data_IF_984142182007
#
_entry.id   IF_984142182007
#
_cell.length_a   1.000
_cell.length_b   1.000
_cell.length_c   1.000
_cell.angle_alpha   90.00
_cell.angle_beta   90.00
_cell.angle_gamma   90.00
#
_symmetry.space_group_name_H-M   'P 1'
#
loop_
_entity.id
_entity.type
_entity.pdbx_description
1 polymer ?
#
# COMPACT_ATOMS: atom_id res chain seq x y z
N UNK A 1 4.91 -7.80 -21.89
CA UNK A 1 5.78 -8.67 -20.70
C UNK A 1 6.50 -7.62 -19.80
N UNK A 2 6.06 -7.44 -18.78
CA UNK A 2 7.31 -6.48 -17.78
C UNK A 2 8.11 -6.93 -17.35
N UNK A 3 9.10 -5.89 -17.03
CA UNK A 3 10.47 -5.78 -16.61
C UNK A 3 10.73 -5.30 -15.50
N UNK A 4 11.55 -5.53 -14.27
CA UNK A 4 12.15 -4.54 -13.57
C UNK A 4 12.66 -3.54 -13.95
N UNK A 5 13.47 -3.40 -14.88
CA UNK A 5 13.86 -2.01 -15.42
C UNK A 5 12.85 -0.69 -15.92
N UNK A 6 11.80 -1.35 -16.52
CA UNK A 6 10.94 -1.26 -17.47
C UNK A 6 9.79 -0.29 -16.89
N UNK A 7 9.69 -1.19 -15.39
CA UNK A 7 8.94 -0.22 -14.22
C UNK A 7 9.17 0.54 -13.69
N UNK A 8 10.78 0.96 -13.46
CA UNK A 8 11.45 1.98 -12.95
C UNK A 8 11.29 2.83 -13.73
N UNK A 9 12.01 2.51 -15.16
CA UNK A 9 11.34 3.80 -15.78
C UNK A 9 10.28 4.32 -16.44
N UNK A 10 9.24 3.48 -16.00
CA UNK A 10 8.06 4.25 -16.36
C UNK A 10 7.57 5.06 -14.98
N UNK A 11 8.21 4.68 -13.91
CA UNK A 11 8.08 5.32 -12.72
C UNK A 11 8.92 6.53 -12.68
N UNK A 12 9.72 6.68 -13.01
CA UNK A 12 10.64 7.94 -13.51
C UNK A 12 10.02 8.90 -14.03
N UNK A 13 9.59 8.45 -15.32
CA UNK A 13 8.80 9.15 -16.14
C UNK A 13 7.59 9.81 -15.60
N UNK A 14 6.85 9.11 -14.58
CA UNK A 14 5.55 9.53 -13.99
C UNK A 14 5.68 10.66 -12.84
N UNK A 15 6.99 10.46 -12.12
CA UNK A 15 7.19 11.56 -11.31
C UNK A 15 8.13 12.73 -11.99
N UNK A 16 8.34 12.33 -12.92
CA UNK A 16 9.36 13.69 -13.69
C UNK A 16 8.32 14.99 -13.85
N UNK A 17 8.80 16.20 -13.54
CA UNK A 17 8.12 17.42 -12.96
C UNK A 17 7.15 17.33 -11.58
N UNK A 18 6.87 16.69 -11.15
CA UNK A 18 5.79 16.05 -9.68
C UNK A 18 6.43 15.28 -8.74
N UNK A 19 8.36 15.83 -8.87
CA UNK A 19 8.53 15.35 -7.60
C UNK A 19 8.11 15.44 -5.93
N UNK A 20 7.95 16.87 -6.15
CA UNK A 20 7.83 17.38 -4.68
C UNK A 20 6.35 16.93 -4.09
N UNK A 21 5.21 16.91 -5.28
CA UNK A 21 4.05 16.35 -4.84
C UNK A 21 4.07 14.93 -4.42
N UNK A 22 4.63 14.02 -5.15
CA UNK A 22 5.14 12.69 -4.56
C UNK A 22 5.68 12.83 -3.67
N UNK A 23 6.74 13.53 -2.62
CA UNK A 23 7.20 13.52 -1.59
C UNK A 23 5.93 14.22 -0.63
N UNK A 24 5.50 15.04 -1.08
CA UNK A 24 4.20 15.64 0.23
C UNK A 24 3.15 14.54 0.14
N UNK A 25 2.62 13.41 -0.60
CA UNK A 25 1.71 12.76 -0.71
C UNK A 25 2.49 11.49 0.13
N UNK A 26 3.61 10.99 -0.05
CA UNK A 26 4.22 10.12 0.92
C UNK A 26 4.79 10.88 2.46
N UNK A 27 4.76 12.14 2.80
CA UNK A 27 5.38 12.83 3.92
C UNK A 27 3.84 13.13 4.65
N UNK A 28 2.38 12.73 3.87
CA UNK A 28 0.95 12.66 4.65
C UNK A 28 1.02 11.75 5.18
N UNK A 29 1.11 9.96 4.91
CA UNK A 29 1.04 9.20 5.62
C UNK A 29 2.54 8.81 6.58
N UNK A 30 3.29 9.06 6.47
CA UNK A 30 4.56 9.31 7.30
C UNK A 30 4.41 10.14 8.58
N UNK A 31 3.96 11.19 8.58
CA UNK A 31 3.49 11.70 9.61
C UNK A 31 2.41 11.18 10.63
N UNK A 32 1.08 10.57 9.63
CA UNK A 32 0.29 9.68 10.42
C UNK A 32 0.92 8.37 11.27
N UNK A 33 1.96 8.12 10.47
CA UNK A 33 2.77 7.04 11.26
C UNK A 33 3.33 7.70 12.23
N UNK A 34 3.75 8.49 12.61
CA UNK A 34 4.93 9.64 13.36
C UNK A 34 3.80 9.71 14.81
N UNK A 35 2.66 10.33 14.36
CA UNK A 35 1.66 10.67 15.39
C UNK A 35 1.43 9.03 16.07
N UNK A 36 1.07 8.26 15.12
CA UNK A 36 0.54 6.89 15.54
C UNK A 36 1.55 5.72 16.30
N UNK A 37 3.40 6.43 16.05
CA UNK A 37 4.31 5.70 16.44
C UNK A 37 4.33 5.89 18.07
N UNK A 38 3.61 5.55 18.72
CA UNK A 38 3.32 4.90 19.65
C UNK A 38 2.97 3.33 19.44
N UNK A 39 4.02 3.17 18.12
CA UNK A 39 3.37 1.78 17.67
C UNK A 39 3.91 0.52 18.25
N UNK A 40 5.53 0.95 18.64
CA UNK A 40 6.30 0.27 19.35
C UNK A 40 5.63 0.42 20.89
N UNK A 41 4.48 1.06 21.54
CA UNK A 41 3.63 0.74 22.68
C UNK A 41 2.37 0.13 22.00
N UNK A 42 2.11 -0.69 21.04
CA UNK A 42 1.53 -1.62 20.59
C UNK A 42 1.89 -2.87 20.87
N UNK A 43 3.02 -3.15 20.18
CA UNK A 43 4.10 -4.36 20.65
C UNK A 43 4.36 -4.36 22.07
N UNK A 44 4.52 -2.98 22.77
CA UNK A 44 4.96 -3.48 24.21
C UNK A 44 3.84 -3.52 24.97
N UNK A 45 2.51 -3.14 24.51
CA UNK A 45 0.89 -3.58 25.30
C UNK A 45 0.73 -4.46 24.62
N UNK A 46 1.14 -5.67 24.09
CA UNK A 46 1.01 -6.73 24.13
C UNK A 46 0.99 -7.49 24.64
N UNK A 47 2.66 -6.93 24.44
CA UNK A 47 3.71 -7.77 25.40
C UNK A 47 3.42 -7.90 26.94
N UNK A 48 3.21 -6.71 27.23
CA UNK A 48 2.94 -6.05 29.02
C UNK A 48 1.81 -7.01 28.96
N UNK A 49 1.34 -6.61 28.31
CA UNK A 49 -0.63 -7.42 28.75
C UNK A 49 -0.24 -8.96 28.91
N UNK A 50 0.42 -9.50 27.89
CA UNK A 50 0.53 -11.09 28.13
C UNK A 50 1.54 -11.58 29.47
N UNK A 51 2.29 -10.67 29.99
CA UNK A 51 3.79 -10.65 30.96
C UNK A 51 3.56 -9.81 32.18
N UNK A 52 2.24 -9.54 32.49
CA UNK A 52 1.68 -9.20 33.52
C UNK A 52 2.07 -7.98 34.56
N UNK A 53 2.51 -7.04 33.30
CA UNK A 53 2.16 -6.01 34.03
C UNK A 53 0.84 -4.96 33.61
N UNK A 54 0.27 -4.48 34.70
CA UNK A 54 -0.75 -3.56 35.46
C UNK A 54 -1.23 -2.28 34.97
N UNK A 55 -0.30 -1.88 33.72
CA UNK A 55 -0.57 -0.51 33.35
C UNK A 55 -2.28 -0.35 32.12
N UNK A 56 -3.18 0.09 32.91
CA UNK A 56 -4.22 -0.33 31.85
C UNK A 56 -4.05 1.04 30.53
N UNK A 57 -4.46 0.37 29.34
CA UNK A 57 -4.36 1.12 28.00
C UNK A 57 -4.73 2.35 28.11
N UNK A 58 -4.41 3.43 28.30
CA UNK A 58 -4.20 5.00 28.48
C UNK A 58 -5.55 5.54 27.19
N UNK A 59 -6.25 6.27 27.19
CA UNK A 59 -7.10 6.63 25.94
C UNK A 59 -6.37 7.38 25.08
N UNK A 60 -4.97 7.45 24.78
CA UNK A 60 -3.88 7.46 23.63
C UNK A 60 -3.81 6.25 23.00
N UNK A 61 -3.27 5.29 24.21
CA UNK A 61 -3.28 4.01 23.10
C UNK A 61 -3.97 3.16 22.62
N UNK A 62 -5.39 3.39 22.83
CA UNK A 62 -6.84 3.46 22.16
C UNK A 62 -6.65 3.72 20.96
N UNK A 63 -6.42 5.38 20.86
CA UNK A 63 -6.49 5.67 19.65
C UNK A 63 -5.48 5.91 19.13
N UNK A 64 -4.37 5.11 19.26
CA UNK A 64 -3.51 5.04 18.32
C UNK A 64 -3.65 3.36 17.51
N UNK A 65 -4.30 2.91 18.38
CA UNK A 65 -4.16 0.94 18.10
C UNK A 65 -5.73 1.65 16.90
N UNK A 66 -6.51 2.27 17.05
CA UNK A 66 -7.20 2.79 16.43
C UNK A 66 -7.03 3.25 14.84
N UNK A 67 -6.25 4.31 15.30
CA UNK A 67 -5.37 4.65 13.80
C UNK A 67 -4.69 3.85 13.50
N UNK A 68 -3.96 3.19 13.89
CA UNK A 68 -3.12 1.74 13.02
C UNK A 68 -3.78 0.66 12.08
N UNK A 69 -4.95 0.53 12.92
CA UNK A 69 -5.33 -0.51 12.64
C UNK A 69 -6.23 -0.66 11.38
N UNK A 70 -6.85 1.35 11.78
CA UNK A 70 -8.57 1.41 10.70
C UNK A 70 -7.82 2.64 9.23
N UNK A 71 -7.10 3.15 9.97
CA UNK A 71 -6.78 4.77 9.30
C UNK A 71 -5.81 4.76 8.56
N UNK A 72 -4.49 4.06 8.98
CA UNK A 72 -3.31 3.99 8.27
C UNK A 72 -3.58 3.13 6.38
N UNK A 73 -4.15 1.71 7.09
CA UNK A 73 -4.48 0.97 5.93
C UNK A 73 -5.51 1.94 4.67
N UNK A 74 -6.49 2.44 4.84
CA UNK A 74 -7.17 3.38 4.34
C UNK A 74 -6.73 4.42 3.63
N UNK A 75 -5.60 5.00 4.35
CA UNK A 75 -4.62 6.22 3.71
C UNK A 75 -3.41 5.73 2.74
N UNK A 76 -3.17 4.21 3.57
CA UNK A 76 -2.61 3.73 2.40
C UNK A 76 -3.11 3.36 0.37
N UNK A 77 -4.14 3.07 1.09
CA UNK A 77 -5.09 3.06 -0.49
C UNK A 77 -4.84 4.37 -0.67
N UNK A 78 -4.94 5.61 0.03
CA UNK A 78 -5.56 6.58 -0.78
C UNK A 78 -4.16 7.18 -1.60
N UNK A 79 -3.04 6.76 -0.72
CA UNK A 79 -1.82 7.07 -1.43
C UNK A 79 -1.95 6.32 -2.77
N UNK A 80 -1.78 4.65 -3.16
CA UNK A 80 -1.78 4.08 -3.68
C UNK A 80 -2.87 4.30 -5.06
N UNK A 81 -3.79 5.14 -4.81
CA UNK A 81 -5.30 5.78 -5.67
C UNK A 81 -4.15 7.33 -6.66
N UNK A 82 -3.39 8.03 -5.28
CA UNK A 82 -2.78 9.09 -6.03
C UNK A 82 -1.23 8.81 -7.04
N UNK A 83 -1.06 7.54 -6.59
CA UNK A 83 0.39 7.10 -7.66
C UNK A 83 -0.11 6.67 -8.77
N UNK A 84 -1.44 5.72 -9.25
CA UNK A 84 -2.19 5.18 -9.99
C UNK A 84 -2.39 6.71 -10.70
N UNK A 85 -3.25 7.90 -10.56
CA UNK A 85 -3.91 9.01 -10.83
C UNK A 85 -2.67 9.37 -11.68
N UNK A 86 -1.35 9.80 -10.85
CA UNK A 86 -0.23 10.62 -11.18
C UNK A 86 0.33 9.58 -12.89
N UNK A 87 0.02 8.69 -12.79
CA UNK A 87 0.76 7.84 -13.82
C UNK A 87 0.11 8.44 -15.65
N UNK A 88 -1.45 9.03 -15.30
CA UNK A 88 -2.36 9.74 -16.32
C UNK A 88 -2.83 10.98 -16.23
N UNK A 89 -2.08 11.43 -15.08
CA UNK A 89 -2.01 12.77 -14.97
C UNK A 89 -1.47 14.01 -14.02
N UNK A 90 -1.79 15.17 -13.61
CA UNK A 90 -1.31 15.51 -12.14
C UNK A 90 -2.18 15.52 -11.30
N UNK A 91 -2.79 14.36 -10.60
CA UNK A 91 -3.20 14.71 -9.17
C UNK A 91 -3.47 15.73 -8.13
N UNK A 92 -4.41 16.45 -7.90
CA UNK A 92 -3.71 17.24 -6.75
C UNK A 92 -3.60 16.19 -5.54
N UNK A 93 -2.76 16.93 -4.99
CA UNK A 93 -2.14 15.46 -3.80
C UNK A 93 -3.57 15.49 -2.33
N UNK A 94 -4.14 16.43 -2.58
CA UNK A 94 -5.63 16.25 -1.82
C UNK A 94 -6.27 14.88 -2.04
N UNK A 95 -6.05 14.18 -3.55
CA UNK A 95 -6.75 12.99 -3.93
C UNK A 95 -6.52 11.92 -2.85
N UNK A 96 -5.47 11.67 -2.48
CA UNK A 96 -5.56 10.54 -1.07
C UNK A 96 -6.37 10.62 -0.49
N UNK A 97 -7.30 11.87 0.16
CA UNK A 97 -8.30 11.97 0.87
C UNK A 97 -9.26 11.45 0.49
N UNK A 98 -9.63 11.50 -1.11
CA UNK A 98 -10.84 10.84 -1.74
C UNK A 98 -11.58 9.52 -1.08
N UNK A 99 -10.54 8.82 -0.56
CA UNK A 99 -10.86 7.37 0.22
C UNK A 99 -11.76 7.52 1.11
N UNK A 100 -11.84 9.06 2.09
CA UNK A 100 -12.73 8.63 3.47
C UNK A 100 -14.15 9.38 3.03
N UNK A 101 -14.36 9.71 1.61
CA UNK A 101 -15.80 10.33 1.06
C UNK A 101 -16.33 9.25 0.24
N UNK A 102 -15.10 8.19 -0.39
CA UNK A 102 -15.48 7.00 -1.18
C UNK A 102 -15.80 5.83 -0.62
N UNK A 103 -16.33 5.40 0.41
CA UNK A 103 -16.78 4.13 0.91
C UNK A 103 -15.55 4.17 2.00
N UNK A 104 -15.06 4.82 2.92
CA UNK A 104 -14.03 4.21 3.94
C UNK A 104 -14.28 3.22 4.92
N UNK A 105 -15.70 3.07 5.05
CA UNK A 105 -16.12 1.75 6.00
C UNK A 105 -15.89 0.25 5.31
N UNK A 106 -16.02 0.55 4.41
CA UNK A 106 -15.69 -1.03 3.23
C UNK A 106 -14.52 -1.65 3.51
N UNK A 107 -13.36 0.11 2.98
CA UNK A 107 -12.52 -0.14 2.79
C UNK A 107 -11.67 -0.50 4.25
N UNK A 108 -11.90 0.03 5.19
CA UNK A 108 -11.09 -0.12 6.72
C UNK A 108 -11.44 -1.70 6.93
N UNK A 109 -12.95 -2.29 6.41
CA UNK A 109 -12.96 -3.70 6.70
C UNK A 109 -12.66 -4.52 6.12
N UNK A 110 -12.37 -4.15 5.32
CA UNK A 110 -11.36 -5.77 3.55
C UNK A 110 -9.85 -5.18 4.11
N UNK A 111 -9.21 -3.84 4.49
CA UNK A 111 -8.07 -4.23 5.02
C UNK A 111 -7.94 -4.48 6.18
N UNK A 112 -8.71 -4.22 6.86
CA UNK A 112 -8.57 -5.34 8.17
C UNK A 112 -8.34 -6.60 8.05
N UNK A 113 -9.32 -7.34 7.59
CA UNK A 113 -9.69 -8.65 7.30
C UNK A 113 -8.12 -9.24 6.53
N UNK A 114 -7.52 -8.64 5.26
CA UNK A 114 -6.36 -8.83 4.72
C UNK A 114 -5.17 -8.69 5.43
N UNK A 115 -5.33 -7.14 6.62
CA UNK A 115 -3.98 -8.14 7.49
C UNK A 115 -3.83 -8.95 8.60
N UNK A 116 -5.33 -8.82 8.57
CA UNK A 116 -5.57 -10.38 10.10
C UNK A 116 -5.27 -11.62 9.59
N UNK A 117 -5.24 -11.74 8.29
CA UNK A 117 -5.08 -12.97 7.32
C UNK A 117 -3.62 -13.03 7.33
N UNK A 118 -2.84 -12.08 6.90
CA UNK A 118 -1.42 -11.89 6.73
C UNK A 118 -0.56 -12.35 8.14
N UNK A 119 -1.03 -11.53 9.03
CA UNK A 119 -0.85 -11.76 10.48
C UNK A 119 -1.40 -13.05 11.10
N UNK A 120 -2.14 -13.90 10.94
CA UNK A 120 -2.08 -15.36 10.88
C UNK A 120 -1.21 -16.20 10.15
N UNK A 121 -0.72 -15.60 9.04
CA UNK A 121 0.41 -16.56 8.50
C UNK A 121 1.57 -16.43 8.61
N UNK A 122 2.06 -15.16 9.41
CA UNK A 122 3.20 -14.65 10.11
C UNK A 122 3.15 -15.70 11.66
N UNK A 123 2.21 -15.80 12.45
CA UNK A 123 1.58 -16.31 13.59
C UNK A 123 2.29 -17.96 13.09
N UNK A 124 1.70 -18.20 12.06
CA UNK A 124 2.51 -19.53 12.07
C UNK A 124 3.62 -19.79 11.64
N UNK A 125 4.46 -18.99 10.62
CA UNK A 125 5.74 -19.43 10.09
C UNK A 125 6.14 -18.12 9.44
N UNK A 126 7.46 -17.62 9.47
CA UNK A 126 7.61 -16.13 8.56
C UNK A 126 7.11 -16.42 6.43
N UNK A 127 7.63 -17.68 6.22
CA UNK A 127 7.58 -17.73 5.32
C UNK A 127 5.92 -18.19 4.72
N UNK A 128 4.94 -18.19 5.46
CA UNK A 128 3.34 -18.66 4.89
C UNK A 128 3.17 -17.05 5.18
N UNK A 129 3.78 -16.12 5.90
CA UNK A 129 2.91 -14.76 6.57
C UNK A 129 3.31 -14.15 5.03
N UNK A 130 4.99 -14.05 4.90
CA UNK A 130 5.69 -13.44 3.11
C UNK A 130 4.60 -14.22 1.75
N UNK A 131 3.95 -15.13 1.80
CA UNK A 131 3.69 -15.60 0.76
C UNK A 131 1.88 -15.31 0.71
N UNK A 132 1.23 -15.07 1.84
CA UNK A 132 -0.08 -14.13 2.11
C UNK A 132 0.27 -12.98 1.54
N UNK A 133 1.10 -11.99 2.23
CA UNK A 133 1.37 -10.86 2.21
C UNK A 133 1.60 -10.36 0.27
N UNK A 134 2.30 -10.98 -0.47
CA UNK A 134 2.73 -10.80 -1.75
C UNK A 134 1.34 -11.73 -2.40
N UNK A 135 0.74 -12.53 -1.88
CA UNK A 135 -0.94 -13.03 -2.52
C UNK A 135 -1.72 -11.32 -2.52
N UNK A 136 -1.70 -11.00 -1.63
CA UNK A 136 -2.67 -9.48 -1.02
C UNK A 136 -2.27 -8.50 -1.51
N UNK A 137 -0.90 -8.42 -2.14
CA UNK A 137 -0.09 -7.10 -2.37
C UNK A 137 -1.10 -6.20 -3.42
N UNK A 138 -2.18 -6.87 -4.24
CA UNK A 138 -2.60 -5.41 -5.07
C UNK A 138 -4.27 -5.44 -4.48
N UNK A 139 -4.55 -5.72 -3.28
CA UNK A 139 -5.66 -5.30 -2.82
C UNK A 139 -5.84 -3.96 -1.93
N UNK A 140 -4.79 -3.15 -2.06
CA UNK A 140 -4.74 -1.63 -1.36
C UNK A 140 -5.53 -1.09 -3.48
N UNK A 141 -4.81 -1.34 -4.32
CA UNK A 141 -4.95 -0.87 -5.75
C UNK A 141 -5.88 -1.24 -6.01
N UNK A 142 -6.59 -2.28 -5.78
CA UNK A 142 -8.07 -3.10 -6.36
C UNK A 142 -9.24 -2.13 -5.71
N UNK A 143 -8.86 -1.32 -4.38
CA UNK A 143 -9.94 -0.51 -3.58
C UNK A 143 -9.38 0.35 -3.93
N UNK A 144 -8.73 1.01 -4.47
CA UNK A 144 -8.51 2.20 -4.43
C UNK A 144 -9.32 2.34 -6.00
N UNK A 145 -9.02 1.30 -7.03
CA UNK A 145 -9.94 1.56 -8.34
C UNK A 145 -11.48 1.40 -8.21
N UNK A 146 -11.51 0.69 -7.52
CA UNK A 146 -13.14 0.16 -7.09
C UNK A 146 -13.52 -0.13 -5.22
N UNK A 147 -14.09 0.91 -4.65
CA UNK A 147 -13.92 1.49 -3.60
C UNK A 147 -15.31 0.37 -2.54
N UNK A 148 -16.10 -0.17 -3.69
CA UNK A 148 -17.40 -0.98 -3.63
C UNK A 148 -16.99 -2.37 -3.21
N UNK A 149 -15.88 -2.55 -3.63
CA UNK A 149 -15.31 -3.73 -4.00
C UNK A 149 -15.46 -5.11 -2.71
N UNK A 150 -16.08 -6.34 -2.30
CA UNK A 150 -16.18 -7.05 -1.28
C UNK A 150 -14.97 -7.86 -1.16
N UNK A 151 -15.02 -7.87 0.01
CA UNK A 151 -13.34 -8.30 0.30
C UNK A 151 -12.71 -9.66 0.07
N UNK A 152 -14.04 -10.59 -0.03
CA UNK A 152 -13.67 -11.66 -0.65
C UNK A 152 -13.32 -11.77 -2.63
N UNK A 153 -13.95 -10.92 -3.20
CA UNK A 153 -13.49 -10.52 -4.39
C UNK A 153 -12.48 -9.99 -4.45
N UNK A 154 -11.90 -8.77 -3.94
CA UNK A 154 -10.75 -8.62 -3.74
C UNK A 154 -9.29 -9.32 -3.53
N UNK A 155 -9.92 -10.22 -2.55
CA UNK A 155 -8.74 -11.23 -2.21
C UNK A 155 -8.60 -12.28 -3.31
N UNK A 156 -9.78 -12.30 -3.64
CA UNK A 156 -10.15 -13.66 -4.92
C UNK A 156 -8.85 -13.04 -5.98
N UNK A 157 -9.25 -11.48 -6.64
CA UNK A 157 -8.53 -11.05 -7.82
C UNK A 157 -7.03 -10.85 -7.66
N UNK A 158 -7.15 -10.28 -6.01
CA UNK A 158 -5.98 -10.43 -6.02
C UNK A 158 -4.78 -11.68 -6.12
N UNK A 159 -5.31 -12.16 -5.55
CA UNK A 159 -5.02 -13.81 -5.77
C UNK A 159 -4.85 -14.25 -7.15
N UNK A 160 -5.27 -14.29 -8.03
CA UNK A 160 -5.68 -14.42 -9.13
C UNK A 160 -4.30 -13.29 -10.09
N UNK A 161 -4.10 -12.41 -10.13
CA UNK A 161 -3.20 -11.20 -10.92
C UNK A 161 -1.70 -12.01 -9.97
N UNK A 162 -1.50 -12.33 -9.01
CA UNK A 162 -0.25 -12.21 -8.14
C UNK A 162 -0.09 -14.30 -8.37
N UNK A 163 -0.46 -14.54 -9.47
CA UNK A 163 -0.22 -16.17 -9.34
C UNK A 163 0.92 -16.06 -10.58
N UNK A 164 1.84 -16.49 -10.19
CA UNK A 164 3.10 -16.49 -10.87
C UNK A 164 3.85 -15.21 -10.58
N UNK A 165 3.56 -14.62 -10.26
CA UNK A 165 4.51 -13.23 -10.14
C UNK A 165 5.15 -12.87 -8.90
N UNK A 166 4.86 -13.58 -7.68
CA UNK A 166 5.28 -13.31 -6.13
C UNK A 166 6.46 -12.89 -6.34
N UNK A 167 7.27 -14.03 -6.74
CA UNK A 167 8.86 -14.19 -6.76
C UNK A 167 9.66 -13.24 -7.82
N UNK A 168 8.87 -12.91 -9.07
CA UNK A 168 9.10 -11.66 -9.90
C UNK A 168 9.03 -10.24 -8.55
N UNK A 169 7.94 -10.02 -7.96
CA UNK A 169 7.52 -8.65 -7.08
C UNK A 169 8.48 -8.69 -5.85
N UNK A 170 9.04 -9.69 -5.09
CA UNK A 170 9.98 -10.06 -4.49
C UNK A 170 11.38 -9.74 -5.03
N UNK A 171 11.57 -9.90 -6.11
CA UNK A 171 12.99 -9.46 -6.70
C UNK A 171 12.42 -8.06 -7.24
N UNK A 172 11.48 -7.22 -7.86
CA UNK A 172 11.22 -5.77 -7.69
C UNK A 172 11.89 -5.48 -6.66
N UNK A 173 10.74 -6.10 -5.10
CA UNK A 173 11.60 -5.12 -3.98
C UNK A 173 12.42 -5.36 -4.08
N UNK A 174 13.45 -5.99 -3.76
CA UNK A 174 15.34 -6.29 -3.37
C UNK A 174 15.89 -5.36 -4.23
N UNK A 175 15.66 -5.24 -5.46
CA UNK A 175 16.28 -4.38 -6.05
C UNK A 175 16.11 -3.10 -5.55
N UNK A 176 15.40 -2.72 -4.64
CA UNK A 176 15.41 -1.50 -3.99
C UNK A 176 15.96 -0.99 -2.38
N UNK A 177 16.54 -2.69 -2.23
CA UNK A 177 17.63 -2.55 -1.04
C UNK A 177 18.97 -1.88 -0.86
N UNK A 178 19.45 -2.04 -2.23
CA UNK A 178 20.73 -0.92 -1.76
C UNK A 178 20.58 0.49 -1.87
N UNK A 179 19.16 1.08 -2.50
CA UNK A 179 18.49 2.76 -2.22
C UNK A 179 18.18 2.65 -1.02
N UNK A 180 17.69 1.36 -0.20
CA UNK A 180 17.03 1.79 1.38
C UNK A 180 18.53 1.86 2.39
N UNK A 181 19.67 1.35 1.85
CA UNK A 181 20.97 1.25 2.52
C UNK A 181 21.57 2.04 1.98
N UNK A 182 21.34 3.19 1.47
CA UNK A 182 22.02 4.40 0.72
C UNK A 182 21.03 5.39 1.39
N UNK A 183 20.20 5.19 2.16
CA UNK A 183 18.89 5.84 2.81
C UNK A 183 19.77 6.65 4.47
N UNK A 184 20.51 5.31 4.56
CA UNK A 184 21.26 5.15 6.35
C UNK A 184 22.51 6.49 5.79
N UNK A 185 23.28 6.21 4.92
CA UNK A 185 24.28 6.98 5.06
C UNK A 185 23.82 8.94 4.69
N UNK A 186 22.45 8.59 4.54
CA UNK A 186 21.51 10.63 4.57
C UNK A 186 21.20 10.53 5.58
N UNK A 187 21.39 9.76 6.84
CA UNK A 187 20.32 9.90 7.60
C UNK A 187 18.72 10.13 7.40
N UNK A 188 18.86 9.51 6.43
CA UNK A 188 17.04 8.95 6.39
C UNK A 188 16.52 10.07 5.46
N UNK A 189 17.23 11.12 5.01
CA UNK A 189 16.84 12.03 3.84
C UNK A 189 16.52 11.53 2.72
N UNK A 190 17.37 10.60 2.16
CA UNK A 190 17.13 10.00 1.28
C UNK A 190 16.26 9.30 1.00
N UNK A 191 15.40 8.50 1.90
CA UNK A 191 14.14 8.01 1.96
C UNK A 191 12.94 8.81 1.44
N UNK A 192 12.72 10.33 1.55
CA UNK A 192 11.81 11.08 1.22
C UNK A 192 11.75 11.60 -0.40
N UNK A 193 12.56 10.95 -0.65
CA UNK A 193 12.91 10.24 -2.33
C UNK A 193 12.58 9.21 -2.82
N UNK A 194 13.27 8.39 -1.83
CA UNK A 194 13.31 6.90 -2.29
C UNK A 194 11.72 6.54 -2.25
N UNK A 195 10.85 6.60 -1.46
CA UNK A 195 9.48 6.28 -0.95
C UNK A 195 8.52 6.49 -2.19
N UNK A 196 8.23 8.07 -2.80
CA UNK A 196 7.40 8.17 -4.08
C UNK A 196 7.96 7.13 -5.45
N UNK A 197 9.23 7.12 -5.49
CA UNK A 197 9.37 6.53 -6.67
C UNK A 197 9.41 5.01 -6.02
N UNK A 198 9.81 4.12 -5.01
CA UNK A 198 9.35 2.89 -4.70
C UNK A 198 7.35 2.50 -5.35
N UNK A 199 7.00 3.76 -4.52
CA UNK A 199 5.34 4.16 -4.62
C UNK A 199 5.06 3.82 -6.05
N UNK A 200 5.77 5.05 -6.92
CA UNK A 200 5.11 4.96 -8.15
C UNK A 200 5.72 3.57 -9.01
N UNK A 201 6.29 3.21 -8.72
CA UNK A 201 6.97 1.62 -9.25
C UNK A 201 5.89 0.75 -8.88
N UNK A 202 5.30 0.76 -7.94
CA UNK A 202 4.52 -0.25 -7.55
C UNK A 202 2.98 0.02 -8.14
N UNK A 203 2.50 1.35 -8.30
CA UNK A 203 1.49 1.51 -9.20
C UNK A 203 1.58 1.04 -10.89
N UNK A 204 2.84 1.07 -11.38
CA UNK A 204 3.24 0.73 -12.47
C UNK A 204 3.17 -0.86 -12.70
N UNK A 205 3.33 -1.84 -11.04
CA UNK A 205 3.62 -3.06 -11.30
C UNK A 205 1.89 -3.37 -11.38
N UNK A 206 1.08 -2.87 -10.39
CA UNK A 206 -0.03 -2.72 -10.56
C UNK A 206 -0.72 -3.04 -12.32
N UNK A 207 -1.02 -1.61 -13.04
CA UNK A 207 -1.35 -1.47 -14.33
C UNK A 207 -0.95 -2.82 -15.28
N UNK A 208 0.79 -3.20 -14.90
CA UNK A 208 1.01 -4.63 -15.83
C UNK A 208 -0.05 -5.53 -15.11
N UNK A 209 -0.15 -5.51 -13.79
CA UNK A 209 -1.02 -7.02 -13.69
C UNK A 209 -2.55 -6.51 -13.81
N UNK A 210 -2.92 -5.87 -13.88
CA UNK A 210 -4.40 -5.34 -14.73
C UNK A 210 -4.58 -5.75 -15.51
N UNK A 211 -3.52 -5.60 -16.57
CA UNK A 211 -3.45 -5.97 -18.18
C UNK A 211 -3.74 -7.22 -18.20
N UNK A 212 -3.21 -8.04 -17.28
CA UNK A 212 -2.82 -9.09 -17.02
C UNK A 212 -4.05 -10.01 -16.41
N UNK A 213 -4.58 -9.63 -15.82
CA UNK A 213 -6.20 -9.82 -15.54
C UNK A 213 -7.40 -9.79 -16.52
N UNK A 214 -7.13 -8.56 -17.31
CA UNK A 214 -7.91 -8.56 -18.63
C UNK A 214 -7.66 -9.87 -19.55
N UNK A 215 -6.86 -9.52 -19.62
CA UNK A 215 -6.09 -10.64 -20.74
C UNK A 215 -6.49 -12.29 -20.58
N UNK A 216 -6.36 -12.82 -19.31
CA UNK A 216 -6.99 -13.84 -18.61
C UNK A 216 -8.29 -13.76 -18.20
N UNK A 217 -9.26 -12.84 -18.30
CA UNK A 217 -10.80 -12.77 -18.36
C UNK A 217 -11.16 -12.95 -17.00
N UNK A 218 -10.32 -12.37 -15.78
CA UNK A 218 -11.08 -12.61 -14.18
C UNK A 218 -11.05 -11.24 -13.84
N UNK A 219 -11.50 -10.41 -15.04
CA UNK A 219 -12.06 -9.21 -14.42
C UNK A 219 -12.45 -8.86 -15.62
N UNK A 220 -13.30 -7.25 -15.36
CA UNK A 220 -14.24 -6.96 -16.60
C UNK A 220 -13.82 -4.93 -16.54
N UNK A 221 -14.24 -4.12 -17.21
CA UNK A 221 -14.07 -2.68 -17.08
C UNK A 221 -14.70 -2.47 -16.15
N UNK A 222 -16.22 -3.06 -16.23
CA UNK A 222 -17.28 -2.81 -15.23
C UNK A 222 -16.60 -2.89 -14.13
N UNK A 223 -16.22 -4.10 -13.65
CA UNK A 223 -15.38 -3.83 -11.95
C UNK A 223 -14.52 -2.97 -12.33
N UNK A 224 -13.21 -2.98 -12.90
CA UNK A 224 -11.91 -1.97 -12.92
C UNK A 224 -12.30 -1.12 -14.25
N UNK A 225 -13.03 -0.18 -13.58
CA UNK A 225 -13.36 1.01 -14.43
C UNK A 225 -12.20 1.50 -14.82
N UNK A 226 -10.70 1.95 -14.22
CA UNK A 226 -9.86 2.85 -13.86
C UNK A 226 -10.23 3.95 -13.60
N UNK A 227 -9.54 5.77 -13.76
CA UNK A 227 -9.31 6.61 -13.33
C UNK A 227 -9.78 7.56 -14.32
N UNK A 228 -10.57 8.87 -14.07
CA UNK A 228 -10.48 10.04 -15.14
C UNK A 228 -9.40 9.85 -15.57
N UNK A 229 -8.60 10.65 -16.54
CA UNK A 229 -7.93 11.27 -16.96
C UNK A 229 -7.84 12.87 -16.26
N UNK A 230 -6.41 13.18 -15.65
CA UNK A 230 -6.70 14.78 -15.56
C UNK A 230 -5.54 15.27 -16.58
N UNK A 231 -6.48 16.11 -17.39
CA UNK A 231 -5.99 16.46 -18.00
C UNK A 231 -4.70 17.85 -17.98
N UNK A 232 -3.76 18.12 -18.80
CA UNK A 232 -2.27 18.02 -18.31
C UNK A 232 -2.52 20.03 -17.98
#
# INVERSE_FOLDING_TARGET
>A
MWTCSLLKENARKALAGKWLAGVAACLIINLVYFFSNDASAVGSYIVTYLFGSSRPLGLFGILSILLTVFVIPVLSIGVARYFMENRQGKPPVGSIFSVFSDGFGNMAVVSFLVNLKVLLGYCLLIVPGVIWEYRYAMVPYLLAENPSMSCSRAMELSRGMMHGEKFNFFVLELSFIGWWILTIFTFGIGALFLRPYVEATQAEFYAAMRAKAFSMGITDQNELAGFFTYEA
#
